data_IF_410647425176
#
_entry.id   IF_410647425176
#
_cell.length_a   1.000
_cell.length_b   1.000
_cell.length_c   1.000
_cell.angle_alpha   90.00
_cell.angle_beta   90.00
_cell.angle_gamma   90.00
#
_symmetry.space_group_name_H-M   'P 1'
#
loop_
_entity.id
_entity.type
_entity.pdbx_description
1 polymer ?
#
# COMPACT_ATOMS: atom_id res chain seq x y z
N UNK A 1 -13.75 -3.06 31.01
CA UNK A 1 -14.21 -1.53 30.00
C UNK A 1 -14.23 -2.35 28.31
N UNK A 2 -14.71 -1.57 27.25
CA UNK A 2 -14.69 -2.52 26.14
C UNK A 2 -13.23 -2.99 25.19
N UNK A 3 -12.68 -1.69 25.57
CA UNK A 3 -11.28 -1.53 25.35
C UNK A 3 -10.15 -2.84 25.73
N UNK A 4 -10.37 -3.16 27.11
CA UNK A 4 -9.57 -4.28 28.01
C UNK A 4 -9.70 -5.28 27.11
N UNK A 5 -10.81 -5.85 26.26
CA UNK A 5 -11.11 -7.13 25.23
C UNK A 5 -10.38 -7.07 24.25
N UNK A 6 -9.08 -6.40 23.48
CA UNK A 6 -8.48 -5.84 22.34
C UNK A 6 -6.92 -6.43 22.78
N UNK A 7 -5.91 -6.69 22.46
CA UNK A 7 -4.95 -7.57 22.23
C UNK A 7 -4.17 -5.34 22.18
N UNK A 8 -2.64 -5.43 22.88
CA UNK A 8 -2.28 -4.25 23.18
C UNK A 8 -1.89 -3.81 21.57
N UNK A 9 -1.18 -4.90 20.63
CA UNK A 9 -0.73 -4.10 19.53
C UNK A 9 -2.21 -3.78 18.59
N UNK A 10 -3.32 -4.11 19.01
CA UNK A 10 -4.88 -3.52 18.66
C UNK A 10 -4.85 -2.22 19.00
N UNK A 11 -5.00 -2.08 20.46
CA UNK A 11 -4.94 -0.95 21.35
C UNK A 11 -3.74 0.35 20.95
N UNK A 12 -2.72 -0.25 20.70
CA UNK A 12 -1.89 0.97 19.62
C UNK A 12 -2.04 1.47 18.68
N UNK A 13 -2.50 0.95 17.61
CA UNK A 13 -3.43 1.46 16.58
C UNK A 13 -4.17 2.12 16.89
N UNK A 14 -5.31 1.81 17.63
CA UNK A 14 -6.70 2.58 18.02
C UNK A 14 -5.89 3.70 18.23
N UNK A 15 -4.96 4.24 19.65
CA UNK A 15 -4.77 4.90 19.84
C UNK A 15 -3.72 6.12 19.05
N UNK A 16 -3.77 5.62 18.11
CA UNK A 16 -2.61 6.26 16.84
C UNK A 16 -3.73 7.09 15.80
N UNK A 17 -4.89 6.18 15.90
CA UNK A 17 -5.85 6.95 15.22
C UNK A 17 -6.51 8.21 15.53
N UNK A 18 -6.86 9.22 14.79
CA UNK A 18 -7.60 10.23 15.06
C UNK A 18 -8.53 10.50 15.59
N UNK A 19 -9.77 9.73 15.32
CA UNK A 19 -10.77 9.25 15.96
C UNK A 19 -10.59 8.98 17.11
N UNK A 20 -9.71 8.39 17.95
CA UNK A 20 -9.29 7.90 19.17
C UNK A 20 -9.45 9.12 20.33
N UNK A 21 -8.88 10.21 19.86
CA UNK A 21 -8.68 10.92 20.75
C UNK A 21 -9.41 12.11 20.99
N UNK A 22 -10.23 12.03 19.88
CA UNK A 22 -11.61 13.54 20.29
C UNK A 22 -12.66 13.42 20.87
N UNK A 23 -13.10 11.56 21.47
CA UNK A 23 -14.72 11.72 22.16
C UNK A 23 -14.35 11.91 23.87
N UNK A 24 -15.72 13.28 23.80
CA UNK A 24 -15.42 13.37 24.89
C UNK A 24 -16.75 12.44 25.77
N UNK A 25 -17.59 11.86 24.94
CA UNK A 25 -18.59 10.97 25.82
C UNK A 25 -18.47 9.21 25.48
N UNK A 26 -18.68 8.24 26.68
CA UNK A 26 -18.63 7.57 26.07
C UNK A 26 -19.48 6.03 24.98
N UNK A 27 -20.46 6.94 24.77
CA UNK A 27 -21.07 6.52 23.14
C UNK A 27 -20.46 7.15 21.95
N UNK A 28 -19.84 8.44 22.21
CA UNK A 28 -19.26 8.66 20.92
C UNK A 28 -17.75 7.37 20.61
N UNK A 29 -17.10 7.41 21.94
CA UNK A 29 -15.98 6.87 21.75
C UNK A 29 -16.51 5.31 21.32
N UNK A 30 -17.40 4.82 21.21
CA UNK A 30 -17.85 3.47 21.03
C UNK A 30 -17.70 3.93 19.63
N UNK A 31 -18.79 4.85 19.04
CA UNK A 31 -18.74 4.84 17.86
C UNK A 31 -17.93 5.08 17.15
N UNK A 32 -16.78 5.74 17.83
CA UNK A 32 -15.58 5.94 16.79
C UNK A 32 -14.66 4.71 16.82
N UNK A 33 -14.48 3.81 17.87
CA UNK A 33 -14.16 2.40 17.72
C UNK A 33 -15.17 1.49 16.91
N UNK A 34 -15.97 1.55 16.71
CA UNK A 34 -16.52 1.01 15.29
C UNK A 34 -16.50 1.50 13.95
N UNK A 35 -16.59 2.30 13.92
CA UNK A 35 -15.55 3.05 12.31
C UNK A 35 -14.68 2.79 12.22
N UNK A 36 -13.29 2.58 13.19
CA UNK A 36 -11.92 2.52 13.06
C UNK A 36 -11.82 0.89 12.51
N UNK A 37 -12.68 -0.12 13.15
CA UNK A 37 -12.77 -1.59 13.03
C UNK A 37 -13.60 -1.90 11.76
N UNK A 38 -14.57 -0.78 10.92
CA UNK A 38 -14.99 -1.26 10.27
C UNK A 38 -13.68 -0.86 8.86
N UNK A 39 -13.46 0.69 9.06
CA UNK A 39 -12.44 1.06 8.11
C UNK A 39 -10.93 0.25 7.81
N UNK A 40 -10.52 -0.88 9.14
CA UNK A 40 -9.30 -1.42 9.12
C UNK A 40 -9.74 -2.85 8.19
N UNK A 41 -10.97 -3.51 8.74
CA UNK A 41 -11.99 -4.77 7.50
C UNK A 41 -11.84 -4.21 5.98
N UNK A 42 -12.32 -3.22 5.95
CA UNK A 42 -12.53 -2.44 4.14
C UNK A 42 -11.04 -2.49 3.84
N UNK A 43 -10.02 -2.37 4.45
CA UNK A 43 -8.32 -2.23 3.97
C UNK A 43 -7.60 -3.57 3.92
N UNK A 44 -8.03 -4.48 4.63
CA UNK A 44 -7.15 -6.12 4.58
C UNK A 44 -8.45 -6.37 3.51
N UNK A 45 -9.50 -5.99 3.03
CA UNK A 45 -10.47 -6.71 2.16
C UNK A 45 -9.68 -5.96 1.05
N UNK A 46 -9.37 -4.98 0.85
CA UNK A 46 -9.27 -4.28 -0.64
C UNK A 46 -7.43 -4.66 -0.59
N UNK A 47 -6.96 -5.27 0.34
CA UNK A 47 -5.77 -5.36 0.22
C UNK A 47 -5.74 -6.98 -0.74
N UNK A 48 -6.46 -8.08 -0.39
CA UNK A 48 -6.63 -9.28 -0.67
C UNK A 48 -7.33 -9.33 -1.95
N UNK A 49 -8.23 -8.45 -1.89
CA UNK A 49 -8.51 -8.36 -3.35
C UNK A 49 -7.74 -7.76 -4.68
N UNK A 50 -6.83 -7.41 -4.41
CA UNK A 50 -5.89 -6.83 -5.38
C UNK A 50 -4.76 -7.76 -5.67
N UNK A 51 -4.30 -8.16 -3.82
CA UNK A 51 -3.26 -9.54 -4.00
C UNK A 51 -3.97 -10.83 -4.97
N UNK A 52 -5.21 -11.14 -4.73
CA UNK A 52 -5.69 -11.95 -5.82
C UNK A 52 -5.73 -12.03 -6.83
N UNK A 53 -5.94 -10.69 -7.35
CA UNK A 53 -5.84 -9.86 -8.67
C UNK A 53 -4.36 -9.65 -9.61
N UNK A 54 -3.35 -9.70 -8.48
CA UNK A 54 -2.00 -9.71 -9.17
C UNK A 54 -1.49 -11.05 -9.39
N UNK A 55 -2.13 -11.81 -8.57
CA UNK A 55 -1.54 -13.33 -8.23
C UNK A 55 -0.34 -13.37 -7.28
N UNK A 56 -0.69 -12.35 -6.42
CA UNK A 56 0.66 -12.20 -4.97
C UNK A 56 -0.15 -13.06 -3.88
N UNK A 57 0.38 -14.72 -4.05
CA UNK A 57 -0.01 -16.10 -3.08
C UNK A 57 0.42 -15.30 -1.30
N UNK A 58 -0.18 -15.65 -0.30
CA UNK A 58 0.66 -15.46 1.12
C UNK A 58 1.44 -16.10 1.22
N UNK A 59 2.90 -15.57 1.35
CA UNK A 59 4.00 -16.84 1.40
C UNK A 59 4.73 -16.64 0.14
N UNK A 60 4.49 -16.29 -1.18
CA UNK A 60 5.69 -16.20 -2.05
C UNK A 60 7.06 -15.22 -1.81
N UNK A 61 8.26 -15.11 -1.39
CA UNK A 61 9.10 -14.02 -1.45
C UNK A 61 9.01 -13.49 -2.70
N UNK A 62 8.46 -12.58 -3.27
CA UNK A 62 8.14 -11.66 -4.59
C UNK A 62 9.27 -11.22 -4.63
N UNK A 63 10.40 -11.93 -5.59
CA UNK A 63 11.70 -11.86 -6.17
C UNK A 63 11.35 -10.46 -7.02
N UNK A 64 11.44 -9.58 -6.80
CA UNK A 64 11.07 -7.88 -7.75
C UNK A 64 12.08 -8.50 -8.39
N UNK A 65 11.51 -8.48 -9.57
CA UNK A 65 12.90 -8.69 -10.91
C UNK A 65 13.57 -6.96 -11.19
N UNK A 66 14.36 -7.62 -10.39
CA UNK A 66 15.72 -5.73 -10.37
C UNK A 66 15.69 -5.71 -11.60
N UNK A 67 14.90 -4.74 -12.32
CA UNK A 67 15.26 -3.87 -13.72
C UNK A 67 16.75 -3.81 -13.84
N UNK A 68 17.50 -4.72 -14.92
CA UNK A 68 18.21 -4.22 -15.17
C UNK A 68 18.40 -3.25 -16.35
N UNK A 69 19.00 -2.19 -16.11
CA UNK A 69 19.61 -1.18 -16.58
C UNK A 69 20.09 -1.16 -18.07
N UNK A 70 18.75 -0.75 -19.37
CA UNK A 70 19.31 -1.01 -20.46
C UNK A 70 20.38 0.40 -20.62
N UNK A 71 21.04 -0.13 -21.11
CA UNK A 71 22.73 1.07 -21.55
C UNK A 71 21.88 1.48 -22.83
N UNK A 72 21.80 3.23 -23.00
CA UNK A 72 21.61 4.03 -23.81
C UNK A 72 22.35 4.36 -24.70
N UNK A 73 23.31 3.60 -24.51
CA UNK A 73 24.78 4.91 -24.81
C UNK A 73 24.90 4.22 -26.82
N UNK A 74 24.54 3.31 -27.28
CA UNK A 74 25.01 2.87 -28.07
C UNK A 74 23.89 3.55 -29.68
N UNK A 75 22.92 3.68 -29.22
CA UNK A 75 21.93 5.00 -30.44
C UNK A 75 22.15 5.54 -31.02
N UNK A 76 23.60 6.61 -30.35
CA UNK A 76 23.65 7.80 -31.00
C UNK A 76 25.02 7.72 -32.14
N UNK A 77 25.25 6.30 -32.67
CA UNK A 77 26.29 7.14 -33.72
C UNK A 77 25.70 5.80 -35.02
N UNK A 78 24.56 5.75 -35.13
CA UNK A 78 23.89 5.26 -36.16
C UNK A 78 23.07 6.79 -37.17
N UNK A 79 22.73 7.30 -36.54
CA UNK A 79 21.83 8.37 -37.04
C UNK A 79 22.27 9.50 -37.34
N UNK A 80 23.77 9.59 -37.29
CA UNK A 80 24.32 10.97 -38.49
C UNK A 80 25.00 10.37 -39.72
N UNK A 81 24.71 9.23 -40.76
CA UNK A 81 25.22 8.97 -42.06
C UNK A 81 23.99 8.96 -43.30
N UNK A 82 23.13 9.97 -42.80
CA UNK A 82 22.07 10.01 -43.71
C UNK A 82 21.43 11.19 -44.21
N UNK A 83 22.63 12.18 -43.84
CA UNK A 83 22.22 13.48 -44.38
C UNK A 83 23.98 14.22 -45.39
N UNK A 84 24.16 13.27 -46.25
CA UNK A 84 25.42 14.09 -46.83
C UNK A 84 25.54 13.07 -48.45
N UNK A 85 24.14 12.57 -48.89
CA UNK A 85 24.09 12.05 -50.29
C UNK A 85 22.71 12.86 -51.37
N UNK A 86 22.54 13.38 -51.32
CA UNK A 86 21.49 13.98 -51.97
C UNK A 86 21.69 14.94 -53.65
N UNK A 87 21.90 15.22 -55.05
CA UNK A 87 22.51 15.82 -56.28
C UNK A 87 22.29 17.34 -55.43
#
# INVERSE_FOLDING_TARGET
MVESCFDEEFLKAWNRSPTSSSANDSKERLENLMLFLKSEVEGEERISVAMSGFGVTEGEDVKMPRKNKYNLETQKRQNSNCIHQSN
#
